data_IF_016061318713
#
_entry.id   IF_016061318713
#
_cell.length_a   1.000
_cell.length_b   1.000
_cell.length_c   1.000
_cell.angle_alpha   90.00
_cell.angle_beta   90.00
_cell.angle_gamma   90.00
#
_symmetry.space_group_name_H-M   'P 1'
#
loop_
_entity.id
_entity.type
_entity.pdbx_description
1 polymer ?
#
# COMPACT_ATOMS: atom_id res chain seq x y z
N UNK A 1 3.37 28.65 30.38
CA UNK A 1 2.65 27.76 29.77
C UNK A 1 2.56 26.27 29.33
N UNK A 2 3.19 25.39 30.24
CA UNK A 2 3.28 23.82 30.54
C UNK A 2 2.18 23.41 30.12
N UNK A 3 2.21 22.43 28.36
CA UNK A 3 1.33 21.42 28.30
C UNK A 3 1.44 20.05 28.22
N UNK A 4 0.35 20.32 29.26
CA UNK A 4 0.16 18.39 29.89
C UNK A 4 -0.38 17.16 29.22
N UNK A 5 0.40 16.59 28.71
CA UNK A 5 0.15 15.09 27.99
C UNK A 5 1.05 13.98 27.93
N UNK A 6 1.73 13.55 28.82
CA UNK A 6 1.74 11.63 28.20
C UNK A 6 1.34 10.89 28.68
N UNK A 7 0.30 11.22 29.90
CA UNK A 7 -0.04 9.86 30.91
C UNK A 7 -1.46 9.68 30.35
N UNK A 8 -2.51 10.15 30.06
CA UNK A 8 -3.86 9.57 29.22
C UNK A 8 -3.41 8.86 28.13
N UNK A 9 -2.49 8.88 27.27
CA UNK A 9 -1.94 8.31 26.22
C UNK A 9 -1.27 6.57 26.30
N UNK A 10 -0.62 6.90 27.39
CA UNK A 10 -0.01 6.11 28.28
C UNK A 10 -1.01 5.21 28.39
N UNK A 11 -1.14 5.50 29.22
CA UNK A 11 -2.88 4.50 29.57
C UNK A 11 -3.67 3.79 29.15
N UNK A 12 -4.22 4.14 28.01
CA UNK A 12 -4.81 4.28 26.82
C UNK A 12 -4.15 2.93 26.22
N UNK A 13 -2.66 2.94 25.76
CA UNK A 13 -1.96 2.48 24.46
C UNK A 13 -1.72 0.79 25.72
N UNK A 14 -1.24 0.96 27.20
CA UNK A 14 -1.16 0.01 27.94
C UNK A 14 -2.45 -0.93 28.34
N UNK A 15 -3.79 -0.39 27.71
CA UNK A 15 -5.18 -1.05 27.70
C UNK A 15 -5.21 -1.81 26.95
N UNK A 16 -4.97 -1.19 25.78
CA UNK A 16 -4.86 -1.70 24.30
C UNK A 16 -3.87 -2.76 24.14
N UNK A 17 -2.66 -3.11 24.96
CA UNK A 17 -1.43 -3.87 24.83
C UNK A 17 -2.23 -5.65 25.69
N UNK A 18 -3.07 -4.73 26.47
CA UNK A 18 -3.18 -6.08 27.71
C UNK A 18 -4.61 -6.62 27.04
N UNK A 19 -5.56 -5.87 26.05
CA UNK A 19 -6.79 -6.52 25.46
C UNK A 19 -6.08 -7.60 24.46
N UNK A 20 -5.22 -6.83 23.81
CA UNK A 20 -4.53 -7.81 22.52
C UNK A 20 -3.62 -8.96 23.36
N UNK A 21 -3.39 -9.07 24.43
CA UNK A 21 -2.75 -10.11 24.45
C UNK A 21 -3.37 -11.01 25.27
N UNK A 22 -4.68 -10.76 25.81
CA UNK A 22 -5.50 -11.63 26.23
C UNK A 22 -6.45 -12.38 25.45
N UNK A 23 -6.38 -11.48 24.17
CA UNK A 23 -6.65 -12.06 22.54
C UNK A 23 -6.45 -13.10 22.14
N UNK A 24 -4.98 -13.02 22.25
CA UNK A 24 -3.97 -13.48 21.43
C UNK A 24 -3.65 -14.88 22.22
N UNK A 25 -3.68 -15.24 23.80
CA UNK A 25 -3.95 -15.79 24.96
C UNK A 25 -5.16 -16.88 24.21
N UNK A 26 -6.57 -16.64 24.04
CA UNK A 26 -7.58 -16.77 23.53
C UNK A 26 -7.57 -17.62 22.33
N UNK A 27 -6.48 -16.97 21.20
CA UNK A 27 -6.39 -17.89 20.04
C UNK A 27 -5.77 -18.92 20.15
N UNK A 28 -4.32 -18.87 20.99
CA UNK A 28 -4.08 -20.08 21.53
C UNK A 28 -4.73 -20.98 21.72
N UNK A 29 -5.56 -20.96 23.45
CA UNK A 29 -6.25 -21.88 23.76
C UNK A 29 -7.02 -22.51 22.81
N UNK A 30 -7.84 -21.76 21.92
CA UNK A 30 -8.71 -22.07 21.24
C UNK A 30 -8.02 -22.90 20.04
N UNK A 31 -7.20 -22.41 19.30
CA UNK A 31 -6.06 -23.57 18.42
C UNK A 31 -5.63 -24.84 19.09
N UNK A 32 -5.65 -24.92 20.57
CA UNK A 32 -5.34 -26.30 21.09
C UNK A 32 -6.78 -26.94 21.61
N UNK A 33 -7.94 -26.65 21.28
CA UNK A 33 -9.12 -27.40 22.01
C UNK A 33 -9.51 -27.70 20.68
N UNK A 34 -9.64 -26.76 19.37
CA UNK A 34 -10.19 -27.19 18.27
C UNK A 34 -9.26 -28.69 17.53
N UNK A 35 -7.63 -28.75 18.23
CA UNK A 35 -6.76 -29.87 17.53
C UNK A 35 -7.44 -30.83 18.60
N UNK A 36 -8.09 -30.92 19.73
CA UNK A 36 -8.39 -32.21 21.12
C UNK A 36 -6.59 -32.69 21.71
N UNK A 37 -5.77 -31.46 21.68
CA UNK A 37 -4.36 -31.66 21.99
C UNK A 37 -4.28 -30.66 23.43
N UNK A 38 -3.82 -32.01 24.34
CA UNK A 38 -3.38 -30.68 26.14
C UNK A 38 -1.95 -30.33 25.82
N UNK A 39 -2.19 -29.13 26.95
CA UNK A 39 -1.23 -28.24 27.12
C UNK A 39 0.18 -28.73 26.98
N UNK A 40 0.35 -30.09 28.00
CA UNK A 40 1.02 -31.10 27.78
C UNK A 40 2.34 -31.32 26.35
N UNK A 41 1.17 -31.98 25.58
CA UNK A 41 1.29 -32.16 24.35
C UNK A 41 1.92 -30.91 23.59
N UNK A 42 1.11 -29.82 23.31
CA UNK A 42 1.40 -28.53 23.06
C UNK A 42 3.37 -28.15 23.11
N UNK A 43 3.32 -28.08 24.77
CA UNK A 43 4.50 -27.69 24.57
C UNK A 43 5.38 -28.83 24.40
N UNK A 44 5.79 -30.07 24.19
CA UNK A 44 6.42 -31.22 23.57
C UNK A 44 6.66 -30.94 22.04
N UNK A 45 5.53 -30.24 21.34
CA UNK A 45 5.71 -30.12 19.65
C UNK A 45 5.91 -29.00 19.47
N UNK A 46 5.35 -27.60 20.28
CA UNK A 46 6.17 -26.32 19.90
C UNK A 46 7.55 -26.38 20.83
N UNK A 47 8.06 -26.93 21.74
CA UNK A 47 9.41 -26.42 22.37
C UNK A 47 8.78 -25.75 23.67
N UNK A 48 8.31 -25.23 24.15
CA UNK A 48 7.82 -24.16 25.18
C UNK A 48 6.70 -24.88 26.21
N UNK A 49 7.43 -24.30 27.57
CA UNK A 49 7.13 -25.05 29.07
C UNK A 49 6.34 -24.95 29.43
N UNK A 50 5.33 -26.01 29.34
CA UNK A 50 3.55 -26.02 30.12
C UNK A 50 3.25 -24.44 31.07
N UNK A 51 4.09 -24.02 31.59
CA UNK A 51 3.86 -23.31 32.86
C UNK A 51 3.84 -21.62 31.83
N UNK A 52 4.64 -21.51 30.97
CA UNK A 52 4.33 -20.47 29.85
C UNK A 52 3.63 -20.54 29.26
N UNK A 53 2.97 -21.42 28.50
CA UNK A 53 1.76 -22.01 27.36
C UNK A 53 0.63 -21.36 28.84
N UNK A 54 0.56 -21.77 29.68
CA UNK A 54 -0.40 -21.36 30.14
C UNK A 54 -0.68 -19.49 31.10
N UNK A 55 0.76 -19.40 31.16
CA UNK A 55 0.68 -17.61 30.73
C UNK A 55 0.03 -17.30 30.08
N UNK A 56 0.67 -17.93 28.83
CA UNK A 56 0.39 -17.28 27.26
C UNK A 56 -1.30 -17.14 27.08
N UNK A 57 -1.90 -18.56 27.34
CA UNK A 57 -3.30 -18.86 27.40
C UNK A 57 -4.27 -18.00 28.37
N UNK A 58 -3.51 -17.51 29.02
CA UNK A 58 -4.40 -16.77 30.87
C UNK A 58 -3.90 -15.19 30.05
N UNK A 59 -3.59 -14.65 28.89
CA UNK A 59 -3.29 -13.41 28.77
C UNK A 59 -2.38 -12.71 29.37
N UNK A 60 -1.78 -13.91 30.35
CA UNK A 60 -0.43 -12.23 31.27
C UNK A 60 1.03 -12.82 30.78
N UNK A 61 1.16 -13.47 29.96
CA UNK A 61 2.39 -13.59 28.65
C UNK A 61 2.45 -12.55 27.81
N UNK A 62 3.77 -12.40 27.62
CA UNK A 62 3.76 -11.40 26.53
C UNK A 62 5.21 -12.63 25.32
N UNK A 63 4.95 -13.10 24.81
CA UNK A 63 5.21 -14.38 23.54
C UNK A 63 6.27 -13.51 22.66
N UNK A 64 7.14 -13.19 22.43
CA UNK A 64 8.03 -13.43 21.33
C UNK A 64 7.65 -14.27 19.91
N UNK A 65 8.17 -13.45 18.70
CA UNK A 65 7.68 -13.75 17.52
C UNK A 65 8.01 -15.22 17.48
N UNK A 66 9.82 -15.76 17.81
CA UNK A 66 9.25 -16.98 17.79
C UNK A 66 8.85 -18.35 18.11
N UNK A 67 8.80 -17.56 19.80
CA UNK A 67 7.48 -18.12 20.78
C UNK A 67 6.42 -18.78 19.55
N UNK A 68 5.85 -17.48 19.35
CA UNK A 68 4.29 -17.64 18.14
C UNK A 68 4.67 -18.69 17.25
N UNK A 69 6.00 -18.71 16.87
CA UNK A 69 6.32 -19.59 15.35
C UNK A 69 6.25 -21.10 16.02
N UNK A 70 6.70 -21.04 17.23
CA UNK A 70 6.99 -22.57 17.52
C UNK A 70 5.29 -23.03 17.60
N UNK A 71 4.55 -22.38 18.63
CA UNK A 71 3.39 -22.62 18.78
C UNK A 71 2.06 -22.62 17.22
N UNK A 72 2.30 -21.97 15.80
CA UNK A 72 2.03 -22.17 15.13
C UNK A 72 2.48 -23.13 14.34
N UNK A 73 3.96 -23.48 14.01
CA UNK A 73 4.37 -25.00 13.82
C UNK A 73 3.65 -25.69 14.47
N UNK A 74 3.47 -25.93 16.05
CA UNK A 74 2.64 -27.41 16.48
C UNK A 74 1.12 -27.00 15.94
N UNK A 75 0.48 -26.10 15.65
CA UNK A 75 -0.72 -25.81 14.84
C UNK A 75 -1.28 -26.42 13.23
N UNK A 76 0.24 -26.33 12.92
CA UNK A 76 0.17 -26.38 11.51
C UNK A 76 -0.58 -25.45 10.82
N UNK A 77 0.10 -24.18 11.20
CA UNK A 77 -0.94 -23.19 10.75
C UNK A 77 0.09 -21.86 10.61
N UNK A 78 -0.26 -20.91 9.84
CA UNK A 78 0.80 -19.55 9.97
C UNK A 78 0.70 -19.01 10.70
N UNK A 79 1.84 -17.77 11.63
CA UNK A 79 2.08 -17.38 12.63
C UNK A 79 0.99 -16.23 12.66
N UNK A 80 0.56 -15.72 11.35
CA UNK A 80 -0.57 -14.62 11.33
C UNK A 80 -1.88 -15.35 12.28
N UNK A 81 -2.55 -16.32 12.21
CA UNK A 81 -3.30 -17.06 12.58
C UNK A 81 -3.58 -16.68 13.98
N UNK A 82 -2.35 -17.12 14.93
CA UNK A 82 -2.36 -16.57 16.18
C UNK A 82 -2.71 -15.44 16.35
N UNK A 83 -2.56 -13.88 15.85
CA UNK A 83 -2.33 -12.64 16.37
C UNK A 83 -3.89 -12.11 16.07
N UNK A 84 -3.91 -11.14 17.23
CA UNK A 84 -5.15 -11.26 17.26
C UNK A 84 -5.88 -10.00 16.05
N UNK A 85 -6.76 -10.07 15.47
CA UNK A 85 -6.97 -8.94 14.38
C UNK A 85 -7.48 -7.99 14.88
N UNK A 86 -6.69 -6.78 14.98
CA UNK A 86 -7.25 -5.45 15.50
C UNK A 86 -7.73 -4.85 14.53
N UNK A 87 -8.76 -5.05 13.68
CA UNK A 87 -9.59 -4.39 12.85
C UNK A 87 -11.03 -4.67 13.29
N UNK A 88 -11.45 -4.10 14.18
CA UNK A 88 -12.76 -3.63 14.76
C UNK A 88 -13.73 -2.61 13.90
N UNK A 89 -12.83 -2.11 12.95
CA UNK A 89 -13.34 -1.03 12.77
C UNK A 89 -14.49 -1.78 11.09
N UNK A 90 -14.67 -3.34 10.95
CA UNK A 90 -15.10 -3.68 9.72
C UNK A 90 -15.91 -4.93 9.79
N UNK A 91 -16.66 -5.00 10.50
CA UNK A 91 -17.95 -6.19 10.48
C UNK A 91 -18.18 -7.23 9.64
N UNK A 92 -17.86 -6.07 8.52
CA UNK A 92 -17.79 -6.80 6.73
C UNK A 92 -16.61 -7.29 6.66
N UNK A 93 -15.72 -7.14 7.21
CA UNK A 93 -14.21 -7.28 6.17
C UNK A 93 -14.15 -8.62 7.13
N UNK A 94 -14.32 -8.78 8.72
CA UNK A 94 -13.98 -9.69 9.26
C UNK A 94 -15.22 -11.20 8.55
N UNK A 95 -16.20 -10.55 8.34
CA UNK A 95 -17.59 -11.79 7.68
C UNK A 95 -16.80 -12.51 6.27
N UNK A 96 -16.57 -11.42 5.32
CA UNK A 96 -15.92 -11.97 3.68
C UNK A 96 -14.70 -12.81 4.44
N UNK A 97 -14.03 -12.25 4.99
CA UNK A 97 -12.69 -13.31 5.40
C UNK A 97 -13.26 -14.54 5.68
N UNK A 98 -13.85 -14.62 6.23
CA UNK A 98 -14.76 -15.69 7.11
C UNK A 98 -15.26 -16.59 5.93
N UNK A 99 -15.74 -16.05 4.73
CA UNK A 99 -16.12 -16.59 3.88
C UNK A 99 -15.31 -17.60 3.04
N UNK A 100 -14.39 -16.52 2.38
CA UNK A 100 -13.61 -16.51 1.57
C UNK A 100 -12.53 -17.86 1.93
N UNK A 101 -12.51 -17.71 3.50
CA UNK A 101 -11.50 -18.89 3.85
C UNK A 101 -12.18 -20.46 4.08
N UNK A 102 -12.97 -20.37 3.84
CA UNK A 102 -14.43 -21.50 3.26
C UNK A 102 -13.87 -22.42 1.90
N UNK A 103 -13.45 -21.23 0.98
CA UNK A 103 -13.81 -21.50 -0.89
C UNK A 103 -12.18 -22.17 -1.13
N UNK A 104 -12.58 -23.14 -2.34
CA UNK A 104 -11.24 -23.52 -3.01
C UNK A 104 -10.73 -22.46 -3.71
N UNK A 105 -9.72 -22.74 -3.74
CA UNK A 105 -8.27 -21.62 -4.58
C UNK A 105 -8.59 -21.76 -6.04
N UNK A 106 -9.83 -21.86 -6.52
CA UNK A 106 -10.27 -21.84 -8.13
C UNK A 106 -11.78 -21.12 -8.07
N UNK A 107 -12.22 -20.79 -6.56
CA UNK A 107 -12.97 -20.51 -6.08
C UNK A 107 -12.54 -18.78 -5.97
N UNK A 108 -11.83 -18.73 -5.02
CA UNK A 108 -10.84 -17.80 -4.50
C UNK A 108 -10.84 -16.97 -5.79
N UNK A 109 -9.92 -17.20 -7.08
CA UNK A 109 -9.08 -16.69 -8.38
C UNK A 109 -10.33 -16.13 -8.45
N UNK A 110 -11.50 -16.86 -8.76
CA UNK A 110 -12.94 -15.81 -9.26
C UNK A 110 -13.15 -14.74 -9.07
N UNK A 111 -13.40 -15.17 -7.03
CA UNK A 111 -13.81 -14.18 -7.02
C UNK A 111 -12.58 -12.48 -6.47
N UNK A 112 -11.56 -12.97 -6.67
CA UNK A 112 -10.16 -12.01 -6.66
C UNK A 112 -10.53 -11.09 -8.09
N UNK A 113 -10.67 -11.88 -9.21
CA UNK A 113 -10.76 -10.91 -9.98
C UNK A 113 -12.63 -10.36 -10.26
N UNK A 114 -13.79 -10.74 -9.75
CA UNK A 114 -15.14 -10.02 -10.06
C UNK A 114 -14.28 -8.93 -8.90
N UNK A 115 -14.10 -9.25 -7.66
CA UNK A 115 -13.99 -7.38 -6.42
C UNK A 115 -12.79 -7.11 -7.94
N UNK A 116 -11.45 -7.23 -8.16
CA UNK A 116 -11.00 -6.61 -8.92
C UNK A 116 -11.43 -5.49 -9.87
N UNK A 117 -12.48 -6.20 -11.08
CA UNK A 117 -13.26 -5.76 -11.91
C UNK A 117 -14.37 -4.58 -11.06
N UNK A 118 -14.98 -5.13 -10.04
CA UNK A 118 -15.67 -3.80 -8.91
C UNK A 118 -15.14 -2.69 -8.55
N UNK A 119 -13.76 -3.03 -8.13
CA UNK A 119 -12.71 -1.78 -7.75
C UNK A 119 -12.25 -1.06 -8.62
N UNK A 120 -12.11 -1.53 -9.84
CA UNK A 120 -11.41 -0.74 -10.53
C UNK A 120 -12.35 -0.43 -12.05
N UNK A 121 -13.96 -0.52 -11.75
CA UNK A 121 -14.97 -0.36 -12.55
C UNK A 121 -14.93 -0.91 -13.95
N UNK A 122 -16.11 -1.15 -14.50
CA UNK A 122 -16.71 -1.39 -15.84
C UNK A 122 -15.66 -0.35 -16.73
N UNK A 123 -14.54 -0.70 -17.82
CA UNK A 123 -13.80 0.02 -18.61
C UNK A 123 -14.75 1.13 -19.35
N UNK A 124 -14.75 2.45 -18.81
CA UNK A 124 -15.61 3.55 -19.99
C UNK A 124 -16.35 4.71 -19.55
N UNK A 125 -17.07 4.87 -18.60
CA UNK A 125 -18.17 5.95 -18.50
C UNK A 125 -17.28 6.54 -17.54
N UNK A 126 -16.20 6.95 -16.94
CA UNK A 126 -16.15 8.19 -15.60
C UNK A 126 -15.33 8.39 -15.71
N UNK A 127 -14.13 7.53 -16.92
CA UNK A 127 -12.49 8.38 -16.70
C UNK A 127 -12.40 9.41 -17.25
N UNK A 128 -12.77 9.92 -18.07
CA UNK A 128 -12.76 11.09 -19.05
C UNK A 128 -11.50 10.77 -19.77
N UNK A 129 -10.93 12.00 -19.98
CA UNK A 129 -10.15 12.16 -20.66
C UNK A 129 -8.48 12.40 -19.57
N UNK A 130 -8.50 11.51 -18.15
CA UNK A 130 -7.78 11.89 -17.01
C UNK A 130 -6.33 10.81 -17.74
N UNK A 131 -5.73 11.18 -17.52
CA UNK A 131 -4.38 9.94 -17.57
C UNK A 131 -3.56 10.51 -16.26
N UNK A 132 -3.32 9.37 -15.94
CA UNK A 132 -2.19 9.14 -14.52
C UNK A 132 -1.44 8.44 -14.92
N UNK A 133 -0.11 8.76 -14.60
CA UNK A 133 1.16 8.94 -14.27
C UNK A 133 1.69 8.24 -13.40
N UNK A 134 2.09 6.78 -12.90
CA UNK A 134 2.15 6.30 -11.57
C UNK A 134 3.40 5.31 -11.66
N UNK A 135 4.36 5.24 -11.00
CA UNK A 135 5.79 4.58 -10.39
C UNK A 135 6.80 5.41 -9.93
N UNK A 136 7.57 4.88 -9.55
CA UNK A 136 8.60 4.92 -8.48
C UNK A 136 8.91 6.41 -8.94
N UNK A 137 9.67 7.19 -7.16
CA UNK A 137 10.39 8.60 -7.79
C UNK A 137 11.25 8.41 -8.38
N UNK A 138 12.07 9.31 -9.66
CA UNK A 138 12.99 9.29 -10.79
C UNK A 138 12.42 8.71 -12.02
N UNK A 139 11.30 7.68 -12.05
CA UNK A 139 10.64 7.08 -12.99
C UNK A 139 10.55 7.77 -14.29
N UNK A 140 10.57 9.49 -14.30
CA UNK A 140 10.14 10.31 -15.37
C UNK A 140 8.99 10.89 -15.20
N UNK A 141 8.07 10.65 -14.48
CA UNK A 141 6.55 11.32 -14.47
C UNK A 141 6.58 12.50 -14.69
N UNK A 142 7.09 13.43 -14.50
CA UNK A 142 7.16 14.46 -14.03
C UNK A 142 7.27 15.11 -15.56
N UNK A 143 8.49 14.78 -16.35
CA UNK A 143 9.33 15.19 -17.31
C UNK A 143 8.07 14.51 -18.51
N UNK A 144 7.40 13.70 -18.46
CA UNK A 144 6.70 12.35 -19.39
C UNK A 144 5.28 13.49 -19.51
N UNK A 145 5.03 13.50 -18.03
CA UNK A 145 3.63 14.12 -17.99
C UNK A 145 3.70 15.59 -18.81
N UNK A 146 4.54 16.55 -18.34
CA UNK A 146 4.03 17.60 -18.72
C UNK A 146 4.38 17.56 -20.49
N UNK A 147 5.22 16.86 -20.97
CA UNK A 147 5.18 16.66 -22.68
C UNK A 147 3.75 16.01 -22.99
N UNK A 148 3.69 15.39 -22.05
CA UNK A 148 2.21 14.74 -22.79
C UNK A 148 0.93 15.93 -22.85
N UNK A 149 0.82 16.40 -21.22
CA UNK A 149 -0.32 17.64 -21.04
C UNK A 149 -0.45 18.63 -22.42
N UNK A 150 0.82 19.33 -22.35
CA UNK A 150 1.17 19.79 -23.52
C UNK A 150 1.00 19.99 -24.88
N UNK A 151 0.99 18.12 -25.50
CA UNK A 151 0.68 17.16 -26.52
C UNK A 151 -1.03 17.47 -26.69
N UNK A 152 -1.92 17.46 -25.55
CA UNK A 152 -3.01 16.53 -25.57
C UNK A 152 -3.82 18.03 -25.06
N UNK A 153 -2.83 18.72 -25.10
CA UNK A 153 -3.77 20.66 -24.74
C UNK A 153 -4.64 20.43 -23.09
N UNK A 154 -4.15 19.50 -22.39
CA UNK A 154 -4.86 19.88 -20.87
C UNK A 154 -3.71 19.98 -19.72
N UNK A 155 -4.68 20.15 -18.74
CA UNK A 155 -3.51 20.33 -17.50
C UNK A 155 -2.78 19.51 -17.56
N UNK A 156 -1.27 20.03 -16.70
CA UNK A 156 -0.71 19.48 -16.27
C UNK A 156 -0.55 19.04 -14.40
N UNK A 157 -0.52 17.89 -13.87
CA UNK A 157 -1.29 18.02 -12.39
C UNK A 157 -0.30 17.12 -11.45
N UNK A 158 0.79 18.23 -10.74
CA UNK A 158 1.31 17.26 -9.53
C UNK A 158 0.44 16.35 -8.51
N UNK A 159 0.08 15.83 -8.10
CA UNK A 159 -0.26 15.43 -6.71
C UNK A 159 0.28 15.74 -5.86
N UNK A 160 1.71 15.58 -5.61
CA UNK A 160 2.39 15.85 -4.37
C UNK A 160 2.43 17.64 -4.11
N UNK A 161 2.31 18.36 -5.53
CA UNK A 161 2.02 19.37 -5.25
C UNK A 161 0.59 20.01 -4.68
N UNK A 162 -0.04 19.27 -5.17
CA UNK A 162 -1.47 19.62 -4.60
C UNK A 162 -1.78 19.87 -3.35
N UNK A 163 -1.46 18.57 -2.85
CA UNK A 163 -1.31 18.05 -1.16
C UNK A 163 -0.02 18.85 -0.31
N UNK A 164 1.24 19.73 -0.75
CA UNK A 164 1.82 20.44 -0.45
C UNK A 164 1.49 21.97 -0.43
N UNK A 165 0.58 22.21 -1.34
CA UNK A 165 -0.38 23.52 -1.27
C UNK A 165 -1.41 23.32 -0.59
N UNK A 166 -2.30 22.21 -0.59
CA UNK A 166 -3.40 21.87 0.39
C UNK A 166 -3.01 22.12 2.37
N UNK A 167 -1.99 21.44 2.27
CA UNK A 167 -1.56 20.87 3.77
C UNK A 167 -0.78 22.41 4.62
N UNK A 168 -0.11 23.27 3.40
CA UNK A 168 0.63 25.11 3.33
C UNK A 168 1.90 24.53 4.17
N UNK A 169 2.50 23.34 3.87
CA UNK A 169 3.74 23.32 3.74
C UNK A 169 4.16 21.72 2.87
N UNK A 170 5.75 21.63 2.83
CA UNK A 170 6.34 20.52 2.35
C UNK A 170 5.88 18.88 2.67
N UNK A 171 6.20 18.20 1.86
CA UNK A 171 5.85 16.29 2.07
C UNK A 171 6.22 16.05 3.23
N UNK A 172 7.81 15.99 3.41
CA UNK A 172 8.86 15.90 4.60
C UNK A 172 8.26 16.63 5.56
N UNK A 173 7.43 17.85 5.72
CA UNK A 173 7.22 18.26 6.99
C UNK A 173 5.88 18.20 7.53
N UNK A 174 5.26 18.11 6.48
CA UNK A 174 3.99 17.07 6.42
C UNK A 174 4.10 15.81 7.26
N UNK A 175 4.87 14.84 6.46
CA UNK A 175 4.92 13.26 6.70
C UNK A 175 5.68 13.21 8.38
N UNK A 176 6.33 14.54 8.76
CA UNK A 176 7.47 14.48 10.11
C UNK A 176 6.45 15.00 11.12
N UNK A 177 5.60 15.99 10.45
CA UNK A 177 4.77 16.74 12.10
C UNK A 177 3.45 15.80 12.18
N UNK A 178 2.94 15.58 11.41
CA UNK A 178 1.51 14.96 11.25
C UNK A 178 0.97 13.40 11.01
N UNK A 179 2.61 12.82 10.30
CA UNK A 179 2.63 11.46 10.39
C UNK A 179 2.31 10.86 9.05
N UNK A 180 2.60 9.52 8.78
CA UNK A 180 2.09 8.93 6.95
C UNK A 180 0.89 8.82 6.64
N UNK A 181 -0.45 8.46 7.98
CA UNK A 181 -1.18 8.50 8.02
C UNK A 181 -2.41 9.67 7.69
N UNK A 182 -1.88 11.05 7.72
CA UNK A 182 -2.41 12.26 7.76
C UNK A 182 -2.46 12.33 6.07
N UNK A 183 -0.34 12.24 5.71
CA UNK A 183 -0.24 12.22 4.46
C UNK A 183 -1.78 11.24 3.39
N UNK A 184 -1.36 10.26 3.86
CA UNK A 184 -2.86 9.77 2.96
C UNK A 184 -3.71 10.29 2.86
N UNK A 185 -4.33 10.40 4.15
CA UNK A 185 -5.94 10.93 4.07
C UNK A 185 -5.99 12.48 3.33
N UNK A 186 -4.73 13.29 2.62
CA UNK A 186 -4.90 14.88 1.97
C UNK A 186 -4.78 14.35 0.14
N UNK A 187 -3.54 13.10 0.83
CA UNK A 187 -3.78 12.52 -0.81
C UNK A 187 -4.26 12.24 -1.67
N UNK A 188 -5.15 11.47 -0.53
CA UNK A 188 -7.04 10.86 -1.05
C UNK A 188 -7.93 12.11 -1.51
N UNK A 189 -8.00 12.86 -0.36
CA UNK A 189 -8.99 14.26 -0.70
C UNK A 189 -8.59 15.12 -1.64
N UNK A 190 -7.32 15.49 -2.10
CA UNK A 190 -6.70 16.11 -3.25
C UNK A 190 -6.63 15.11 -4.85
N UNK A 191 -6.88 14.00 -4.28
CA UNK A 191 -6.77 13.21 -5.81
C UNK A 191 -8.64 13.27 -6.14
N UNK A 192 -9.32 13.12 -5.04
CA UNK A 192 -10.92 13.43 -5.68
C UNK A 192 -11.41 14.45 -6.02
N UNK A 193 -10.55 15.97 -5.39
CA UNK A 193 -11.09 17.09 -5.84
C UNK A 193 -10.34 17.38 -7.57
N UNK A 194 -9.19 16.63 -7.53
CA UNK A 194 -8.53 16.99 -9.13
C UNK A 194 -9.19 16.04 -9.63
N UNK A 195 -9.60 15.16 -9.41
CA UNK A 195 -10.60 14.07 -10.65
C UNK A 195 -11.98 14.94 -10.56
N UNK A 196 -12.50 15.40 -9.66
CA UNK A 196 -13.84 16.32 -9.79
C UNK A 196 -13.82 17.30 -10.60
N UNK A 197 -12.70 18.02 -10.44
CA UNK A 197 -12.59 19.75 -10.96
C UNK A 197 -11.78 19.65 -12.49
N UNK A 198 -11.17 18.52 -13.07
CA UNK A 198 -10.89 18.02 -14.78
C UNK A 198 -11.39 16.98 -15.38
N UNK A 199 -11.93 17.41 -15.92
CA UNK A 199 -12.33 16.18 -17.28
C UNK A 199 -11.66 15.38 -18.08
N UNK A 200 -10.89 16.56 -18.14
CA UNK A 200 -9.17 16.23 -18.81
C UNK A 200 -8.10 16.65 -17.88
N UNK A 201 -6.92 16.03 -17.47
CA UNK A 201 -5.82 16.09 -17.22
C UNK A 201 -4.66 14.70 -17.52
N UNK A 202 -3.63 15.47 -17.28
CA UNK A 202 -2.29 14.25 -17.17
C UNK A 202 -1.59 14.67 -15.80
N UNK A 203 -2.34 13.99 -14.59
CA UNK A 203 -1.28 13.84 -13.34
C UNK A 203 -0.73 12.75 -12.93
N UNK A 204 0.40 13.43 -12.65
CA UNK A 204 1.51 12.71 -11.83
C UNK A 204 1.45 12.57 -10.51
N UNK A 205 1.61 10.64 -10.06
CA UNK A 205 1.50 10.63 -8.52
C UNK A 205 2.63 10.56 -7.89
N UNK A 206 2.60 10.72 -6.23
CA UNK A 206 3.82 9.86 -5.89
C UNK A 206 4.19 8.95 -5.70
N UNK A 207 5.32 8.23 -5.67
CA UNK A 207 5.77 6.92 -6.00
C UNK A 207 5.37 5.45 -4.79
N UNK A 208 4.53 6.49 -3.54
CA UNK A 208 4.36 5.52 -2.96
C UNK A 208 2.43 5.17 -3.19
N UNK A 209 1.50 5.84 -3.77
CA UNK A 209 0.94 5.76 -3.96
C UNK A 209 -0.33 4.57 -4.22
N UNK A 210 0.50 3.22 -4.25
CA UNK A 210 -0.22 1.83 -4.22
C UNK A 210 0.48 1.44 -3.03
N UNK A 211 0.90 1.89 -1.89
CA UNK A 211 1.00 1.65 -0.50
C UNK A 211 -0.77 2.34 -0.02
N UNK A 212 -1.54 2.97 -0.96
CA UNK A 212 -2.74 3.52 -0.43
C UNK A 212 -3.86 2.85 -1.07
N UNK A 213 -4.17 1.27 -0.60
CA UNK A 213 -5.27 0.99 -1.36
C UNK A 213 -6.14 1.13 -1.94
N UNK A 214 -6.94 2.20 -1.16
CA UNK A 214 -8.14 2.88 -1.60
C UNK A 214 -7.96 3.75 -2.49
N UNK A 215 -7.18 4.67 -2.28
CA UNK A 215 -6.50 5.68 -2.89
C UNK A 215 -6.17 5.22 -4.68
N UNK A 216 -5.54 4.26 -4.50
CA UNK A 216 -4.73 3.59 -6.19
C UNK A 216 -6.01 2.49 -6.42
N UNK A 217 -7.21 2.35 -5.51
CA UNK A 217 -8.23 1.70 -6.30
C UNK A 217 -9.13 3.06 -7.00
N UNK A 218 -8.99 4.07 -6.30
CA UNK A 218 -9.49 5.38 -7.01
C UNK A 218 -9.29 6.01 -8.30
N UNK A 219 -7.57 5.75 -7.84
CA UNK A 219 -6.90 6.58 -9.19
C UNK A 219 -7.36 5.42 -10.42
N UNK A 220 -7.17 4.00 -10.39
CA UNK A 220 -7.36 3.10 -11.20
C UNK A 220 -8.98 3.13 -11.67
N UNK A 221 -9.84 3.35 -10.84
CA UNK A 221 -11.65 3.99 -11.22
C UNK A 221 -11.56 5.01 -12.09
N UNK A 222 -10.91 5.96 -11.70
CA UNK A 222 -11.09 7.12 -12.29
C UNK A 222 -9.96 8.33 -13.21
N UNK A 223 -9.24 7.37 -13.53
CA UNK A 223 -7.99 7.51 -14.55
C UNK A 223 -7.50 6.46 -15.31
N UNK A 224 -7.19 6.86 -16.92
CA UNK A 224 -6.18 5.29 -17.39
C UNK A 224 -5.12 6.22 -16.75
N UNK A 225 -4.48 4.83 -16.40
CA UNK A 225 -3.10 4.56 -15.47
C UNK A 225 -2.06 3.96 -16.49
N UNK A 226 -0.84 4.92 -16.21
CA UNK A 226 0.23 4.15 -16.98
C UNK A 226 1.12 4.15 -15.94
N UNK A 227 2.23 2.88 -15.79
CA UNK A 227 3.11 2.54 -15.06
C UNK A 227 4.62 3.03 -16.08
N UNK A 228 5.12 4.02 -15.77
CA UNK A 228 6.51 4.49 -16.27
C UNK A 228 7.60 4.02 -14.95
N UNK A 229 7.75 2.37 -15.72
CA UNK A 229 9.16 1.40 -15.24
C UNK A 229 9.94 2.18 -15.82
N UNK A 230 11.82 2.30 -15.00
CA UNK A 230 12.59 2.15 -15.28
C UNK A 230 13.59 1.92 -14.53
N UNK A 231 15.07 1.18 -15.29
CA UNK A 231 15.77 0.29 -14.22
C UNK A 231 16.20 1.18 -12.82
N UNK A 232 17.01 0.09 -11.85
CA UNK A 232 17.20 0.30 -10.80
C UNK A 232 18.15 1.54 -11.08
N UNK A 233 19.04 1.36 -11.31
CA UNK A 233 20.04 2.66 -11.40
C UNK A 233 20.08 3.77 -12.66
N UNK A 234 18.94 3.95 -13.20
CA UNK A 234 18.20 5.25 -13.94
C UNK A 234 17.56 5.80 -13.01
N UNK A 235 16.93 5.11 -11.74
CA UNK A 235 15.75 5.39 -10.90
C UNK A 235 17.06 6.53 -10.15
N UNK A 236 18.11 5.61 -9.46
CA UNK A 236 18.88 6.42 -8.31
C UNK A 236 19.92 7.63 -8.98
N UNK A 237 20.45 7.47 -10.59
CA UNK A 237 20.75 8.54 -10.96
C UNK A 237 20.14 9.77 -10.89
N UNK A 238 18.90 9.84 -11.46
CA UNK A 238 17.67 10.70 -11.41
C UNK A 238 17.53 11.12 -10.20
N UNK A 239 17.22 10.96 -9.07
CA UNK A 239 17.25 10.79 -7.81
C UNK A 239 18.41 11.44 -7.25
N UNK A 240 19.60 11.27 -7.66
CA UNK A 240 20.91 12.28 -7.39
C UNK A 240 20.95 13.76 -8.26
N UNK A 241 20.71 13.73 -9.59
CA UNK A 241 20.67 14.82 -10.38
C UNK A 241 19.03 15.82 -9.83
N UNK A 242 17.90 15.05 -9.34
CA UNK A 242 17.62 16.30 -8.78
C UNK A 242 17.94 16.68 -7.04
N UNK A 243 19.24 16.46 -6.50
CA UNK A 243 19.67 16.68 -4.94
C UNK A 243 19.05 16.40 -4.13
N UNK A 244 18.75 15.09 -3.63
CA UNK A 244 17.81 14.45 -3.14
C UNK A 244 19.10 13.57 -2.73
N UNK A 245 20.11 13.41 -1.69
CA UNK A 245 21.31 12.92 -1.19
C UNK A 245 20.79 11.78 -0.39
N UNK A 246 19.50 11.79 0.42
CA UNK A 246 19.23 10.89 1.49
C UNK A 246 19.44 9.30 1.37
N UNK A 247 19.54 8.85 0.09
CA UNK A 247 19.71 7.59 -0.25
C UNK A 247 20.65 7.43 -0.30
N UNK A 248 21.98 8.06 -0.38
CA UNK A 248 23.26 7.99 -0.76
C UNK A 248 24.47 7.72 0.16
N UNK A 249 23.86 8.29 1.36
CA UNK A 249 24.98 8.19 2.43
C UNK A 249 25.64 6.54 2.56
N UNK A 250 24.50 5.45 1.89
CA UNK A 250 25.82 4.11 2.08
C UNK A 250 25.43 3.45 0.68
N UNK A 251 25.71 3.39 -0.37
CA UNK A 251 25.46 3.39 -2.07
C UNK A 251 24.88 1.99 -1.70
N UNK A 252 25.69 0.78 -1.32
CA UNK A 252 24.90 -0.93 -1.49
C UNK A 252 23.49 -0.62 -0.95
N UNK A 253 23.82 -0.30 0.48
CA UNK A 253 22.40 -0.65 1.15
C UNK A 253 21.00 0.00 -0.06
N UNK A 254 21.45 1.58 0.05
CA UNK A 254 20.28 2.34 -0.97
C UNK A 254 20.07 1.33 -2.14
N UNK A 255 20.50 0.76 -2.47
CA UNK A 255 20.58 0.63 -4.45
C UNK A 255 19.59 -0.84 -3.77
N UNK A 256 20.09 -1.85 -2.34
CA UNK A 256 19.40 -3.16 -2.50
C UNK A 256 17.93 -2.58 -1.82
N UNK A 257 17.47 -1.59 -0.76
CA UNK A 257 16.53 -1.16 -0.51
C UNK A 257 15.65 -0.67 -1.81
N UNK A 258 16.56 -0.06 -2.55
CA UNK A 258 15.52 0.33 -3.97
C UNK A 258 15.19 -0.84 -5.34
N UNK A 259 15.49 -1.77 -5.36
CA UNK A 259 15.35 -3.23 -5.24
C UNK A 259 14.63 -3.91 -4.69
N UNK A 260 14.20 -3.76 -3.60
CA UNK A 260 12.77 -4.51 -2.46
C UNK A 260 11.49 -3.72 -2.98
N UNK A 261 12.38 -2.53 -2.84
CA UNK A 261 10.86 -1.40 -2.75
C UNK A 261 10.46 -2.03 -4.38
N UNK A 262 10.91 -1.89 -5.53
CA UNK A 262 10.36 -2.05 -6.50
C UNK A 262 9.46 -3.62 -6.80
N UNK A 263 10.45 -4.20 -6.51
CA UNK A 263 9.82 -5.85 -6.09
C UNK A 263 8.83 -6.01 -5.42
N UNK A 264 8.54 -5.47 -3.76
CA UNK A 264 7.17 -5.58 -3.79
C UNK A 264 6.25 -4.79 -3.89
N UNK A 265 6.52 -3.36 -4.57
CA UNK A 265 5.66 -2.78 -5.02
C UNK A 265 4.97 -3.17 -7.10
N UNK A 266 5.94 -4.27 -7.55
CA UNK A 266 5.86 -4.33 -8.97
C UNK A 266 4.54 -5.15 -9.55
N UNK A 267 3.77 -6.32 -8.63
CA UNK A 267 2.39 -6.36 -8.67
C UNK A 267 1.51 -5.25 -8.96
N UNK A 268 1.70 -4.09 -7.78
CA UNK A 268 0.76 -3.33 -7.72
C UNK A 268 0.44 -2.45 -8.58
N UNK A 269 2.10 -1.83 -9.03
CA UNK A 269 2.17 -0.90 -10.34
C UNK A 269 1.30 -1.44 -11.76
N UNK A 270 1.46 -3.13 -11.84
CA UNK A 270 1.51 -3.66 -13.18
C UNK A 270 -0.77 -4.14 -12.81
N UNK A 271 -1.06 -3.32 -12.25
CA UNK A 271 -2.60 -3.25 -12.17
C UNK A 271 -2.63 -1.97 -12.82
N UNK A 272 -1.86 -1.11 -13.51
CA UNK A 272 -2.68 -0.02 -14.15
C UNK A 272 -2.58 -0.30 -15.45
N UNK A 273 -3.22 0.35 -16.59
CA UNK A 273 -3.67 0.10 -17.80
C UNK A 273 -3.04 -0.51 -18.68
N UNK A 274 -1.81 0.38 -18.98
CA UNK A 274 -0.25 0.40 -19.61
C UNK A 274 0.98 0.61 -18.74
N UNK A 275 1.89 -0.18 -19.42
CA UNK A 275 3.43 0.10 -18.97
C UNK A 275 3.65 0.62 -20.02
N UNK A 276 5.30 1.66 -19.56
CA UNK A 276 6.20 2.30 -20.43
C UNK A 276 7.42 1.94 -19.65
N UNK A 277 8.27 1.25 -20.48
CA UNK A 277 9.33 0.78 -19.87
C UNK A 277 10.58 2.01 -20.54
N UNK A 278 11.22 3.14 -19.80
CA UNK A 278 12.11 3.91 -20.23
C UNK A 278 13.19 3.61 -19.97
N UNK A 279 13.67 2.31 -19.86
CA UNK A 279 14.94 2.07 -19.12
C UNK A 279 16.05 2.20 -20.43
N UNK A 280 17.19 2.08 -20.73
CA UNK A 280 17.91 3.20 -22.19
C UNK A 280 17.32 4.01 -23.29
N UNK A 281 16.44 4.49 -23.18
CA UNK A 281 15.20 5.63 -23.48
C UNK A 281 15.67 7.11 -23.24
N UNK A 282 15.73 8.09 -24.17
CA UNK A 282 15.36 9.46 -24.12
C UNK A 282 14.45 9.62 -23.43
N UNK A 283 13.96 10.54 -23.32
CA UNK A 283 13.24 11.52 -22.92
C UNK A 283 12.02 11.81 -24.19
N UNK A 284 12.47 11.96 -25.43
CA UNK A 284 11.96 12.31 -26.46
C UNK A 284 11.28 10.72 -26.95
N UNK A 285 12.26 9.80 -26.70
CA UNK A 285 11.80 8.35 -27.51
C UNK A 285 10.91 7.79 -26.27
N UNK A 286 10.75 8.19 -24.76
CA UNK A 286 10.54 7.81 -24.23
C UNK A 286 8.53 8.16 -24.31
N UNK A 287 8.36 10.01 -24.80
CA UNK A 287 7.35 10.35 -24.70
C UNK A 287 6.76 9.53 -26.03
N UNK A 288 7.26 9.25 -27.48
CA UNK A 288 6.64 8.98 -28.64
C UNK A 288 5.94 7.84 -28.39
N UNK A 289 7.01 7.30 -27.41
CA UNK A 289 5.95 5.72 -26.71
C UNK A 289 4.59 5.43 -26.19
N UNK A 290 5.27 6.57 -25.15
CA UNK A 290 3.89 7.28 -23.79
C UNK A 290 2.47 7.70 -25.48
N UNK A 291 2.55 8.74 -25.58
CA UNK A 291 1.54 8.91 -26.91
C UNK A 291 0.80 8.49 -27.77
N UNK A 292 1.54 7.02 -28.21
CA UNK A 292 1.31 5.87 -28.59
C UNK A 292 -0.32 5.59 -27.77
N UNK A 293 0.60 4.64 -26.54
CA UNK A 293 -0.05 4.10 -25.56
C UNK A 293 -1.32 4.09 -25.09
N UNK A 294 -1.31 5.98 -24.71
CA UNK A 294 -2.65 6.97 -24.46
C UNK A 294 -3.51 6.89 -25.78
N UNK A 295 -2.81 7.29 -26.96
CA UNK A 295 -3.81 7.34 -27.92
C UNK A 295 -4.98 7.32 -28.13
N UNK A 296 -5.62 6.11 -27.43
CA UNK A 296 -7.19 5.50 -27.65
C UNK A 296 -7.63 6.37 -26.00
N UNK A 297 -7.13 6.92 -25.88
CA UNK A 297 -7.69 7.38 -24.13
C UNK A 297 -8.03 8.63 -24.48
N UNK A 298 -7.38 9.27 -25.42
CA UNK A 298 -7.34 10.58 -25.42
C UNK A 298 -8.72 11.11 -26.33
N UNK A 299 -9.02 9.85 -27.47
CA UNK A 299 -9.99 10.23 -28.22
C UNK A 299 -11.65 9.52 -27.80
N UNK A 300 -11.78 9.08 -26.76
CA UNK A 300 -12.62 8.81 -26.33
C UNK A 300 -14.05 9.66 -25.52
N UNK A 301 -13.97 10.81 -25.95
CA UNK A 301 -14.45 11.91 -25.14
C UNK A 301 -15.40 12.96 -26.64
N UNK A 302 -15.09 12.41 -27.41
CA UNK A 302 -16.34 13.28 -28.65
C UNK A 302 -17.50 12.15 -29.04
N UNK A 303 -18.06 11.29 -28.01
CA UNK A 303 -19.89 10.70 -28.40
C UNK A 303 -20.68 10.99 -27.56
#
# INVERSE_FOLDING_TARGET
>A
MVTPKPKAREKADAKADDVFVAELGHLVRLGRAKRGISRKQLARDSGISERYLAQIEGGEGNPSVIVLKGIAAAFDVPVAELLPRLNTRNGALTKINDLLGRLPAGELAAIAELVDRRLTGAPGSDRGRRIALVGLRGAGKSTLGNMLAKNLGCPFIELDRVVEQEYGASLPTLIEMSGVGTFRRYERACLERVIAENDAAVIATAGGIVASPETYALLLRRTHTVWIKASPQEHMSRVMEQGDFRPMAQNREAMADLRAILEARGADYARADATLDTAGKSAEQSFTQLAKLVAPYAKEARQ
#
